data_IF_555334876970
#
_entry.id   IF_555334876970
#
_cell.length_a   1.000
_cell.length_b   1.000
_cell.length_c   1.000
_cell.angle_alpha   90.00
_cell.angle_beta   90.00
_cell.angle_gamma   90.00
#
_symmetry.space_group_name_H-M   'P 1'
#
loop_
_entity.id
_entity.type
_entity.pdbx_description
1 polymer ?
#
# COMPACT_ATOMS: atom_id res chain seq x y z
N UNK A 1 14.07 6.62 -6.76
CA UNK A 1 12.90 5.86 -7.20
C UNK A 1 12.27 5.45 -5.92
N UNK A 2 10.82 5.72 -6.03
CA UNK A 2 9.97 4.77 -4.93
C UNK A 2 9.70 4.05 -5.34
N UNK A 3 9.70 2.89 -3.73
CA UNK A 3 9.21 1.70 -3.54
C UNK A 3 8.94 1.37 -2.45
N UNK A 4 7.37 0.41 -1.99
CA UNK A 4 7.67 -0.26 -0.55
C UNK A 4 8.23 -0.66 -0.97
N UNK A 5 8.91 -1.43 0.61
CA UNK A 5 9.53 -2.12 1.24
C UNK A 5 8.60 -3.42 1.13
N UNK A 6 8.68 -4.48 1.03
CA UNK A 6 8.09 -6.02 1.03
C UNK A 6 7.78 -5.86 2.81
N UNK A 7 9.04 -6.15 3.66
CA UNK A 7 7.96 -5.83 5.32
C UNK A 7 6.71 -4.96 5.48
N UNK A 8 6.96 -3.99 5.03
CA UNK A 8 5.88 -2.85 5.18
C UNK A 8 4.80 -3.41 4.76
N UNK A 9 4.67 -4.12 3.01
CA UNK A 9 3.45 -4.89 2.19
C UNK A 9 3.24 -5.86 3.13
N UNK A 10 3.93 -6.53 3.88
CA UNK A 10 3.32 -8.18 5.10
C UNK A 10 3.17 -7.39 5.36
N UNK A 11 3.44 -6.44 6.62
CA UNK A 11 3.11 -5.99 7.89
C UNK A 11 1.51 -5.24 7.59
N UNK A 12 1.42 -4.52 6.45
CA UNK A 12 -0.02 -3.91 6.41
C UNK A 12 -1.53 -4.71 5.66
N UNK A 13 -0.70 -6.29 5.05
CA UNK A 13 -1.23 -6.96 4.43
C UNK A 13 -2.23 -8.02 5.36
N UNK A 14 -1.22 -8.21 7.04
CA UNK A 14 -1.48 -8.39 7.86
C UNK A 14 -2.69 -8.37 8.74
N UNK A 15 -2.38 -7.06 9.09
CA UNK A 15 -2.97 -6.17 9.47
C UNK A 15 -4.30 -5.77 8.82
N UNK A 16 -4.81 -6.19 7.59
CA UNK A 16 -5.85 -6.60 6.80
C UNK A 16 -6.71 -7.93 6.18
N UNK A 17 -6.96 -8.51 7.44
CA UNK A 17 -7.92 -9.43 7.73
C UNK A 17 -9.42 -9.47 6.53
N UNK A 18 -9.85 -8.26 6.70
CA UNK A 18 -11.11 -7.56 5.78
C UNK A 18 -10.55 -7.71 4.24
N UNK A 19 -9.14 -8.13 3.49
CA UNK A 19 -9.25 -8.19 2.53
C UNK A 19 -9.82 -6.86 1.55
N UNK A 20 -9.20 -6.24 1.67
CA UNK A 20 -10.18 -4.92 1.12
C UNK A 20 -9.45 -3.52 0.86
N UNK A 21 -9.81 -2.70 -0.07
CA UNK A 21 -8.94 -1.84 -0.28
C UNK A 21 -9.15 -0.52 0.53
N UNK A 22 -10.47 -0.68 1.35
CA UNK A 22 -10.67 0.67 2.22
C UNK A 22 -10.24 0.34 3.49
N UNK A 23 -10.51 -1.20 4.09
CA UNK A 23 -9.87 -1.29 5.54
C UNK A 23 -7.95 -1.29 5.06
N UNK A 24 -7.74 -1.86 3.97
CA UNK A 24 -6.15 -1.52 3.45
C UNK A 24 -5.62 -0.05 4.14
N UNK A 25 -6.57 1.07 3.42
CA UNK A 25 -6.71 2.10 3.03
C UNK A 25 -6.19 3.04 4.78
N UNK A 26 -7.02 2.62 5.82
CA UNK A 26 -7.26 3.00 7.33
C UNK A 26 -6.07 2.50 7.66
N UNK A 27 -5.60 0.97 7.68
CA UNK A 27 -4.46 0.80 8.28
C UNK A 27 -3.21 1.33 7.41
N UNK A 28 -3.05 1.70 6.21
CA UNK A 28 -1.71 2.09 5.97
C UNK A 28 -2.11 3.77 6.58
N UNK A 29 -3.12 4.65 6.55
CA UNK A 29 -3.32 5.64 7.20
C UNK A 29 -2.75 6.02 8.83
N UNK A 30 -3.41 4.43 9.51
CA UNK A 30 -3.13 4.42 10.62
C UNK A 30 -1.36 4.32 10.78
N UNK A 31 -0.47 3.59 10.30
CA UNK A 31 0.60 3.39 10.00
C UNK A 31 1.34 4.52 9.48
N UNK A 32 0.69 5.34 9.29
CA UNK A 32 1.41 6.33 8.52
C UNK A 32 1.78 7.41 9.97
N UNK A 33 0.14 7.57 10.59
CA UNK A 33 0.26 8.55 11.63
C UNK A 33 0.89 8.25 12.95
N UNK A 34 0.72 7.04 13.20
CA UNK A 34 1.42 6.29 14.77
C UNK A 34 2.57 5.57 14.51
N UNK A 35 3.14 5.28 13.38
CA UNK A 35 4.29 4.83 12.89
C UNK A 35 5.50 4.89 12.70
N UNK A 36 6.50 4.87 12.76
CA UNK A 36 7.98 5.07 12.15
C UNK A 36 8.00 5.48 10.79
N UNK A 37 8.79 6.66 9.84
CA UNK A 37 9.12 7.26 8.47
C UNK A 37 9.32 5.63 8.24
N UNK A 38 8.64 5.85 6.67
CA UNK A 38 8.56 4.79 6.12
C UNK A 38 9.82 5.05 4.80
N UNK A 39 10.82 4.19 4.77
CA UNK A 39 12.11 4.41 4.26
C UNK A 39 11.91 4.18 2.63
N UNK A 40 11.99 4.47 1.41
CA UNK A 40 11.80 3.86 0.34
C UNK A 40 10.23 4.51 -0.67
N UNK A 41 9.37 4.85 0.07
CA UNK A 41 8.23 5.42 -0.58
C UNK A 41 7.83 6.62 0.69
N UNK A 42 7.23 7.90 -0.05
CA UNK A 42 7.07 8.62 0.66
C UNK A 42 5.14 8.32 1.29
N UNK A 43 5.04 8.13 2.11
CA UNK A 43 3.37 8.24 2.93
C UNK A 43 2.42 8.66 1.87
N UNK A 44 2.38 9.58 1.47
CA UNK A 44 1.09 10.78 0.39
C UNK A 44 1.35 10.00 -0.63
N UNK A 45 2.56 9.48 -1.24
CA UNK A 45 2.61 8.82 -2.32
C UNK A 45 1.58 6.84 -2.24
N UNK A 46 2.16 6.68 -0.96
CA UNK A 46 1.34 5.55 -0.46
C UNK A 46 -0.04 5.34 -0.66
N UNK A 47 -0.55 6.08 0.06
CA UNK A 47 -1.95 6.42 0.38
C UNK A 47 -3.04 6.70 -0.73
N UNK A 48 -2.25 7.30 -1.62
CA UNK A 48 -2.79 7.71 -2.81
C UNK A 48 -2.82 6.96 -3.69
N UNK A 49 -2.10 6.01 -4.01
CA UNK A 49 -1.51 4.54 -4.42
C UNK A 49 -3.06 3.84 -4.00
N UNK A 50 -2.84 3.12 -2.98
CA UNK A 50 -4.09 2.55 -2.39
C UNK A 50 -5.64 3.42 -2.49
N UNK A 51 -5.87 4.24 -2.36
CA UNK A 51 -6.99 5.13 -2.78
C UNK A 51 -7.14 5.12 -4.29
N UNK A 52 -6.30 5.49 -5.22
CA UNK A 52 -6.87 4.87 -6.66
C UNK A 52 -6.88 3.84 -7.02
N UNK A 53 -6.29 2.66 -6.42
CA UNK A 53 -6.31 1.08 -6.82
C UNK A 53 -8.19 0.87 -6.05
N UNK A 54 -8.33 1.31 -4.99
CA UNK A 54 -9.82 1.06 -4.76
C UNK A 54 -10.57 2.09 -5.68
N UNK A 55 -10.37 3.30 -6.12
CA UNK A 55 -11.13 3.80 -7.15
C UNK A 55 -11.42 3.17 -8.22
N UNK A 56 -10.35 2.40 -8.64
CA UNK A 56 -10.42 1.89 -10.12
C UNK A 56 -10.87 0.28 -10.07
N UNK A 57 -11.24 0.08 -8.88
CA UNK A 57 -12.20 -1.13 -8.42
C UNK A 57 -11.27 -2.89 -9.37
N UNK A 58 -9.71 -2.13 -8.69
CA UNK A 58 -8.64 -3.55 -8.74
C UNK A 58 -9.16 -4.29 -7.68
N UNK A 59 -9.20 -5.84 -7.68
CA UNK A 59 -8.77 -6.33 -6.78
C UNK A 59 -8.23 -6.52 -5.48
N UNK A 60 -8.91 -7.06 -4.60
CA UNK A 60 -7.35 -6.96 -3.43
C UNK A 60 -6.52 -8.36 -3.78
N UNK A 61 -5.10 -7.89 -3.25
CA UNK A 61 -4.39 -9.15 -3.54
C UNK A 61 -4.93 -10.06 -2.35
N UNK A 62 -4.76 -11.24 -3.47
CA UNK A 62 -5.19 -12.83 -1.45
C UNK A 62 -3.61 -13.20 -0.83
N UNK A 63 -2.26 -12.34 -1.43
CA UNK A 63 -1.41 -12.49 -0.87
C UNK A 63 -0.27 -10.86 -0.39
N UNK A 64 0.20 -10.90 0.35
CA UNK A 64 1.36 -10.07 0.87
C UNK A 64 2.74 -10.07 -0.08
N UNK A 65 2.98 -10.77 -1.12
CA UNK A 65 3.65 -11.00 -2.12
C UNK A 65 3.05 -10.07 -3.80
N UNK A 66 1.45 -10.19 -3.86
CA UNK A 66 1.28 -9.70 -4.82
C UNK A 66 0.74 -8.15 -4.27
N UNK A 67 0.38 -8.38 -3.35
CA UNK A 67 0.31 -6.78 -2.74
C UNK A 67 1.50 -6.08 -2.85
N UNK A 68 2.80 -6.53 -2.02
CA UNK A 68 3.31 -5.83 -2.74
C UNK A 68 4.47 -5.05 -4.51
N UNK A 69 3.69 -6.29 -4.90
CA UNK A 69 4.00 -6.21 -6.69
C UNK A 69 2.85 -4.77 -6.97
N UNK A 70 1.53 -5.69 -6.84
CA UNK A 70 0.08 -4.14 -7.20
C UNK A 70 1.34 -2.35 -6.19
N UNK A 71 1.59 -2.50 -5.76
CA UNK A 71 1.90 -1.04 -5.14
C UNK A 71 2.91 -0.68 -5.53
N UNK A 72 4.17 -1.26 -6.08
CA UNK A 72 5.49 -1.16 -6.30
C UNK A 72 5.36 -0.57 -7.80
N UNK A 73 4.19 -1.46 -8.70
CA UNK A 73 3.88 -0.99 -9.84
C UNK A 73 3.25 0.12 -10.22
N UNK A 74 2.26 0.44 -9.39
CA UNK A 74 1.22 1.82 -9.11
C UNK A 74 2.69 2.86 -8.47
N UNK A 75 3.28 2.76 -7.74
CA UNK A 75 4.19 3.62 -7.61
C UNK A 75 5.05 3.94 -8.62
N UNK A 76 5.74 3.12 -9.53
CA UNK A 76 6.48 3.02 -10.78
C UNK A 76 5.76 3.67 -11.96
N UNK A 77 4.81 3.43 -11.84
CA UNK A 77 3.68 4.07 -13.28
C UNK A 77 3.42 5.70 -12.70
N UNK A 78 3.53 6.26 -11.45
CA UNK A 78 3.12 7.21 -11.01
C UNK A 78 4.27 8.25 -11.02
N UNK A 79 5.26 7.70 -11.13
CA UNK A 79 6.66 8.43 -10.80
C UNK A 79 7.64 8.62 -11.99
N UNK A 80 6.54 8.30 -13.11
CA UNK A 80 7.22 8.91 -14.74
C UNK A 80 6.29 10.20 -15.48
#
# INVERSE_FOLDING_TARGET
>A
MQFVPLELAQELWKATPELNWSAFYDRVQERLEKGPAIEGVNPTTLLQSVKYLSQIGTPFPLSAQDLYKVLNEQIQNRTL
#
